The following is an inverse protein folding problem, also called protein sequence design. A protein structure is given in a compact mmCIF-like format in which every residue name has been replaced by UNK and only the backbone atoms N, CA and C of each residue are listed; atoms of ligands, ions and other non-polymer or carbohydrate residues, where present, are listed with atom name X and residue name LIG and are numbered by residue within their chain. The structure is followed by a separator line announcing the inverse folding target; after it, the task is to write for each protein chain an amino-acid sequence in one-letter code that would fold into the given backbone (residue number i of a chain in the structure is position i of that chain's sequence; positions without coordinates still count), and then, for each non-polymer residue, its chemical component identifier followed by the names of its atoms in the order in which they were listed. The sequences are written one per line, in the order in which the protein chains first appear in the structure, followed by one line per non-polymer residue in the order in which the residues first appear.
data_IF_703272936069
#
_entry.id   IF_703272936069
#
_cell.length_a   1.000
_cell.length_b   1.000
_cell.length_c   1.000
_cell.angle_alpha   90.00
_cell.angle_beta   90.00
_cell.angle_gamma   90.00
#
_symmetry.space_group_name_H-M   'P 1'
#
loop_
_entity.id
_entity.type
_entity.pdbx_description
1 polymer ?
#
# COMPACT_ATOMS: atom_id res chain seq x y z
N UNK A 1 -12.38 1.11 -6.36
CA UNK A 1 -10.88 1.04 -6.80
C UNK A 1 -10.46 -0.01 -6.18
N UNK A 2 -9.89 -0.82 -6.70
CA UNK A 2 -8.95 -1.40 -6.21
C UNK A 2 -7.36 -1.37 -5.66
N UNK A 3 -7.11 -1.65 -4.45
CA UNK A 3 -5.44 -0.71 -3.96
C UNK A 3 -4.69 -2.63 -3.35
N UNK A 4 -3.08 -2.11 -3.93
CA UNK A 4 -2.47 -3.19 -3.54
C UNK A 4 -2.19 -2.82 -2.52
N UNK A 5 -1.79 -3.58 -1.40
CA UNK A 5 -0.80 -3.06 -0.44
C UNK A 5 0.39 -3.98 -0.14
N UNK A 6 1.68 -3.20 0.26
CA UNK A 6 2.70 -4.52 0.29
C UNK A 6 3.99 -4.05 1.39
N UNK A 7 4.15 -5.09 2.11
CA UNK A 7 5.08 -4.93 2.93
C UNK A 7 6.30 -5.93 2.27
N UNK A 8 7.47 -4.90 1.70
CA UNK A 8 8.43 -5.28 1.22
C UNK A 8 9.47 -6.21 2.36
N UNK A 9 9.84 -7.47 1.92
CA UNK A 9 10.76 -8.07 2.65
C UNK A 9 11.86 -9.18 2.10
N UNK A 10 12.89 -9.44 2.51
CA UNK A 10 13.70 -9.95 1.47
C UNK A 10 13.77 -11.67 1.39
N UNK A 11 13.49 -12.05 2.97
CA UNK A 11 12.58 -13.18 3.03
C UNK A 11 11.31 -13.78 2.76
N UNK A 12 10.09 -12.92 3.35
CA UNK A 12 8.62 -12.73 2.98
C UNK A 12 8.60 -11.62 2.56
N UNK A 13 7.53 -11.58 1.38
CA UNK A 13 6.97 -10.12 1.61
C UNK A 13 5.19 -10.51 1.44
N UNK A 14 4.93 -9.60 2.53
CA UNK A 14 3.84 -9.12 2.29
C UNK A 14 2.51 -8.29 1.46
N UNK A 15 1.85 -9.28 0.79
CA UNK A 15 0.73 -8.78 -0.38
C UNK A 15 -0.94 -8.56 0.39
N UNK A 16 -1.51 -7.76 0.32
CA UNK A 16 -3.10 -7.40 0.77
C UNK A 16 -3.67 -6.51 -0.77
N UNK A 17 -4.76 -7.00 -0.97
CA UNK A 17 -5.84 -6.37 -1.62
C UNK A 17 -6.95 -6.14 -1.17
N UNK A 18 -7.32 -4.74 -1.29
CA UNK A 18 -8.46 -4.36 -0.82
C UNK A 18 -9.10 -3.15 -2.03
N UNK A 19 -10.45 -3.83 -1.86
CA UNK A 19 -11.78 -2.92 -2.75
C UNK A 19 -11.82 -1.40 -1.89
N UNK A 20 -12.22 -0.40 -1.91
CA UNK A 20 -12.40 0.96 -1.54
C UNK A 20 -13.29 1.25 -2.62
N UNK A 21 -15.18 1.60 -1.88
CA UNK A 21 -16.39 1.92 -2.46
C UNK A 21 -16.73 3.07 -1.56
N UNK A 22 -16.22 4.58 -2.07
CA UNK A 22 -16.82 5.95 -0.88
C UNK A 22 -15.83 4.70 0.27
N UNK A 23 -16.00 5.39 1.37
CA UNK A 23 -15.57 4.87 2.90
C UNK A 23 -15.68 3.60 3.02
N UNK A 24 -16.28 2.79 2.35
CA UNK A 24 -16.12 1.25 2.46
C UNK A 24 -14.87 0.46 2.10
N UNK A 25 -14.47 -0.44 2.87
CA UNK A 25 -13.23 -1.33 2.66
C UNK A 25 -13.68 -2.28 2.72
N UNK A 26 -12.91 -3.59 2.24
CA UNK A 26 -13.47 -4.88 1.48
C UNK A 26 -12.50 -5.36 1.02
N UNK A 27 -12.39 -6.72 2.15
CA UNK A 27 -10.77 -7.80 1.39
C UNK A 27 -10.90 -8.35 0.22
N UNK A 28 -10.03 -8.24 -0.55
CA UNK A 28 -10.10 -9.20 -1.75
C UNK A 28 -9.17 -10.79 -1.90
N UNK A 29 -8.09 -9.99 -1.44
CA UNK A 29 -7.24 -11.00 -1.13
C UNK A 29 -6.05 -10.59 0.04
N UNK A 30 -4.82 -11.50 0.42
CA UNK A 30 -3.86 -11.45 0.34
C UNK A 30 -3.26 -12.81 1.02
N UNK A 31 -1.33 -12.32 1.19
CA UNK A 31 -0.64 -13.82 1.69
C UNK A 31 0.82 -13.01 1.38
N UNK A 32 1.87 -14.18 1.39
CA UNK A 32 3.43 -14.25 1.21
C UNK A 32 3.49 -14.49 0.21
N UNK A 33 4.78 -13.61 -0.31
CA UNK A 33 5.69 -13.96 -1.22
C UNK A 33 6.86 -14.44 -0.97
N UNK A 34 7.08 -16.15 -0.41
CA UNK A 34 8.50 -16.69 0.21
C UNK A 34 9.51 -16.65 -1.10
N UNK A 35 10.50 -15.93 -0.65
CA UNK A 35 11.65 -16.12 -1.61
C UNK A 35 12.99 -17.06 -2.01
N UNK A 36 12.63 -17.97 -0.66
CA UNK A 36 13.47 -18.95 -0.19
C UNK A 36 14.64 -18.88 0.19
N UNK A 37 15.96 -19.58 0.01
CA UNK A 37 17.38 -19.62 0.17
C UNK A 37 17.64 -19.58 -1.16
N UNK A 38 19.32 -19.23 -1.19
CA UNK A 38 19.73 -18.98 -2.24
C UNK A 38 20.42 -17.71 -2.31
N UNK A 39 20.91 -17.31 -3.57
CA UNK A 39 21.64 -16.29 -4.34
C UNK A 39 20.95 -14.93 -4.10
N UNK A 40 21.26 -13.94 -3.75
CA UNK A 40 20.54 -12.60 -3.41
C UNK A 40 19.75 -12.29 -5.14
N UNK A 41 20.24 -12.26 -5.97
CA UNK A 41 20.10 -11.85 -7.60
C UNK A 41 18.82 -12.68 -7.68
N UNK A 42 19.03 -14.35 -7.34
CA UNK A 42 17.67 -15.26 -8.00
C UNK A 42 16.46 -15.03 -6.97
N UNK A 43 16.39 -14.35 -5.70
CA UNK A 43 15.53 -13.90 -4.78
C UNK A 43 15.04 -12.53 -4.68
N UNK A 44 15.76 -11.92 -5.24
CA UNK A 44 15.01 -10.78 -5.72
C UNK A 44 14.00 -10.64 -7.03
N UNK A 45 14.53 -11.31 -8.33
CA UNK A 45 13.50 -11.86 -9.21
C UNK A 45 12.52 -12.42 -8.60
N UNK A 46 12.12 -13.40 -7.56
CA UNK A 46 10.93 -14.36 -7.09
C UNK A 46 10.29 -13.52 -6.58
N UNK A 47 10.97 -12.36 -5.59
CA UNK A 47 9.97 -10.98 -5.52
C UNK A 47 9.40 -10.02 -6.39
N UNK A 48 10.26 -9.58 -7.42
CA UNK A 48 9.68 -9.36 -8.92
C UNK A 48 8.53 -10.09 -9.19
N UNK A 49 9.15 -11.29 -9.88
CA UNK A 49 7.83 -12.06 -10.18
C UNK A 49 6.72 -12.30 -9.50
N UNK A 50 6.68 -12.13 -8.22
CA UNK A 50 5.67 -13.27 -7.40
C UNK A 50 4.69 -11.42 -6.95
N UNK A 51 4.98 -9.94 -6.97
CA UNK A 51 4.80 -9.32 -7.16
C UNK A 51 3.85 -8.52 -8.46
N UNK A 52 4.78 -9.02 -9.79
CA UNK A 52 4.17 -8.26 -10.57
C UNK A 52 3.14 -10.17 -11.05
N UNK A 53 2.81 -10.84 -10.67
CA UNK A 53 1.78 -12.07 -10.66
C UNK A 53 0.21 -11.29 -9.89
N UNK A 54 0.56 -10.99 -8.57
CA UNK A 54 -0.27 -10.46 -7.88
C UNK A 54 -1.24 -8.94 -8.56
N UNK A 55 -0.57 -8.27 -9.74
CA UNK A 55 -0.09 -7.56 -10.46
C UNK A 55 -1.24 -7.57 -11.05
N UNK A 56 -0.57 -8.67 -12.23
CA UNK A 56 -1.56 -9.01 -12.96
C UNK A 56 -2.82 -9.98 -12.80
N UNK A 57 -3.03 -10.32 -11.74
CA UNK A 57 -4.25 -11.26 -11.61
C UNK A 57 -5.16 -10.33 -10.65
N UNK A 58 -4.82 -9.47 -9.69
CA UNK A 58 -5.52 -8.74 -8.91
C UNK A 58 -6.34 -7.11 -10.02
N UNK A 59 -4.92 -6.76 -10.87
CA UNK A 59 -5.51 -5.67 -11.49
C UNK A 59 -5.80 -4.06 -10.84
N UNK A 60 -5.00 -3.85 -9.89
CA UNK A 60 -5.40 -2.98 -8.85
C UNK A 60 -4.99 -1.72 -10.22
N UNK A 61 -6.03 -0.76 -8.76
CA UNK A 61 -5.76 0.82 -10.21
C UNK A 61 -4.88 1.45 -9.42
N UNK A 62 -4.24 1.74 -8.09
CA UNK A 62 -3.09 1.55 -7.44
C UNK A 62 -2.26 1.00 -6.72
N UNK A 63 -1.57 1.16 -6.02
CA UNK A 63 -0.14 0.35 -5.33
C UNK A 63 0.07 1.03 -4.44
N UNK A 64 0.32 0.74 -2.78
CA UNK A 64 0.62 1.46 -1.79
C UNK A 64 2.03 0.67 -1.15
N UNK A 65 2.87 0.62 -0.48
CA UNK A 65 4.35 0.40 -0.09
C UNK A 65 4.90 0.86 1.49
N UNK A 66 5.37 0.09 1.94
CA UNK A 66 5.64 0.41 3.42
C UNK A 66 7.73 1.16 2.99
N UNK A 67 7.62 2.51 3.40
CA UNK A 67 8.94 3.12 3.84
C UNK A 67 9.77 2.38 4.43
N UNK A 68 11.03 2.17 4.14
CA UNK A 68 11.97 1.51 4.77
C UNK A 68 13.17 2.50 5.12
N UNK A 69 13.18 2.44 6.60
CA UNK A 69 13.95 3.23 7.48
C UNK A 69 15.71 2.84 7.72
N UNK A 70 16.51 3.37 7.52
CA UNK A 70 17.77 2.79 7.78
C UNK A 70 17.71 2.38 9.49
N UNK A 71 17.92 1.24 9.52
CA UNK A 71 17.89 0.43 11.71
C UNK A 71 19.59 0.23 11.91
N UNK A 72 19.72 0.30 12.77
CA UNK A 72 20.93 -0.17 13.92
C UNK A 72 21.96 -1.25 12.76
N UNK A 73 21.38 -2.24 12.42
CA UNK A 73 22.42 -2.52 11.11
C UNK A 73 22.30 -2.25 9.59
N UNK A 74 23.27 -1.44 9.05
CA UNK A 74 23.14 -1.09 7.46
C UNK A 74 23.05 -2.36 7.17
N UNK A 75 23.49 -3.53 6.95
CA UNK A 75 23.56 -4.02 6.26
C UNK A 75 22.19 -4.80 5.72
N UNK A 76 21.37 -5.21 6.66
CA UNK A 76 19.96 -5.68 6.43
C UNK A 76 19.04 -4.43 6.18
N UNK A 77 19.01 -3.54 6.25
CA UNK A 77 18.79 -2.43 6.01
C UNK A 77 18.98 -2.12 4.11
N UNK A 78 20.26 -2.18 3.42
CA UNK A 78 20.64 -2.85 2.15
C UNK A 78 19.51 -3.70 1.39
N UNK A 79 20.17 -4.82 2.21
CA UNK A 79 19.17 -6.14 1.75
C UNK A 79 17.85 -5.59 1.53
N UNK A 80 17.09 -5.44 2.24
CA UNK A 80 15.54 -4.58 3.01
C UNK A 80 15.17 -4.10 1.34
N UNK A 81 16.37 -2.37 1.25
CA UNK A 81 16.32 -1.89 0.11
C UNK A 81 16.23 -2.53 -1.29
N UNK A 82 16.88 -3.91 -1.58
CA UNK A 82 16.81 -4.32 -2.86
C UNK A 82 15.67 -4.82 -2.51
N UNK A 83 15.31 -5.97 -2.18
CA UNK A 83 14.08 -6.72 -1.81
C UNK A 83 12.94 -5.46 -2.24
N UNK A 84 12.65 -4.64 -1.52
CA UNK A 84 12.26 -2.99 -1.76
C UNK A 84 11.57 -2.52 -3.28
N UNK A 85 13.11 -2.03 -3.45
CA UNK A 85 13.53 -2.06 -5.02
C UNK A 85 12.44 -2.91 -6.11
N UNK A 86 12.92 -4.29 -6.06
CA UNK A 86 12.34 -5.24 -6.61
C UNK A 86 10.83 -5.55 -7.04
N UNK A 87 10.37 -4.84 -5.97
CA UNK A 87 8.85 -4.91 -5.42
C UNK A 87 8.10 -3.89 -6.37
N UNK A 88 8.72 -2.49 -5.82
CA UNK A 88 8.78 -0.90 -6.34
C UNK A 88 8.90 -1.34 -7.94
N UNK A 89 9.65 -1.85 -8.24
CA UNK A 89 9.82 -2.12 -10.23
C UNK A 89 8.87 -3.25 -10.90
N UNK A 90 8.33 -3.91 -9.81
CA UNK A 90 7.55 -4.81 -10.73
C UNK A 90 5.92 -4.21 -10.77
N UNK A 91 5.30 -3.20 -9.68
CA UNK A 91 4.73 -2.45 -9.35
C UNK A 91 4.42 -1.50 -10.89
N UNK A 92 5.80 -0.57 -11.38
CA UNK A 92 5.84 0.53 -11.75
C UNK A 92 5.78 0.02 -12.94
N UNK A 93 6.52 -0.82 -13.32
CA UNK A 93 6.48 -2.12 -14.50
C UNK A 93 4.78 -2.35 -15.30
N UNK A 94 4.08 -2.63 -14.33
CA UNK A 94 2.40 -2.71 -14.71
C UNK A 94 1.76 -1.48 -14.63
N UNK A 95 2.61 -0.44 -14.79
CA UNK A 95 1.65 0.73 -15.08
C UNK A 95 1.09 0.87 -13.51
N UNK A 96 1.33 0.67 -12.67
CA UNK A 96 0.77 1.00 -11.50
C UNK A 96 1.40 2.33 -10.52
N UNK A 97 0.70 3.48 -10.05
CA UNK A 97 1.17 4.59 -9.22
C UNK A 97 1.49 3.53 -7.70
N UNK A 98 2.77 3.96 -7.07
CA UNK A 98 2.82 3.85 -6.28
C UNK A 98 3.33 4.76 -5.37
N UNK A 99 2.25 4.53 -3.79
CA UNK A 99 2.16 5.41 -2.98
C UNK A 99 3.04 5.07 -1.41
N UNK A 100 3.68 6.00 -0.69
CA UNK A 100 4.32 5.26 -0.25
C UNK A 100 4.30 5.61 1.65
N UNK A 101 4.58 4.55 2.44
CA UNK A 101 3.52 4.94 3.78
C UNK A 101 4.93 4.68 5.03
N UNK A 102 5.16 5.50 6.13
CA UNK A 102 5.46 5.15 7.12
C UNK A 102 5.29 4.42 8.04
N UNK A 103 5.91 3.26 8.57
CA UNK A 103 4.90 2.98 9.89
C UNK A 103 4.31 2.99 10.80
N UNK A 104 4.58 4.32 11.55
CA UNK A 104 4.27 5.69 11.92
C UNK A 104 2.51 6.16 11.21
N UNK A 105 2.84 6.24 10.11
CA UNK A 105 1.13 7.00 9.24
C UNK A 105 0.55 5.60 8.98
N UNK A 106 1.24 4.43 8.88
CA UNK A 106 0.01 3.04 8.94
C UNK A 106 -0.78 2.93 10.37
N UNK A 107 0.53 2.66 11.34
CA UNK A 107 -0.50 2.78 12.44
C UNK A 107 -1.47 3.74 13.16
N UNK A 108 -0.61 5.17 12.47
CA UNK A 108 -2.03 6.74 12.96
C UNK A 108 -3.43 5.96 11.89
N UNK A 109 -2.98 5.36 10.57
CA UNK A 109 -4.38 5.28 10.10
C UNK A 109 -4.88 4.14 10.28
N UNK A 110 -4.58 3.00 10.93
CA UNK A 110 -5.55 1.85 10.63
C UNK A 110 -5.93 1.87 12.30
N UNK A 111 -4.72 2.48 13.64
CA UNK A 111 -5.30 2.34 14.78
C UNK A 111 -5.47 3.51 15.60
N UNK A 112 -5.13 4.48 14.84
CA UNK A 112 -5.31 6.30 15.37
C UNK A 112 -4.70 6.49 16.39
N UNK A 113 -3.09 5.81 16.35
CA UNK A 113 -1.91 6.25 16.96
C UNK A 113 -0.54 5.60 16.59
N UNK A 114 0.00 6.13 16.05
CA UNK A 114 1.66 5.95 15.40
C UNK A 114 2.29 5.25 16.49
N UNK A 115 1.78 5.13 17.64
CA UNK A 115 2.34 4.46 18.66
C UNK A 115 1.84 2.79 18.55
N UNK A 116 1.35 2.39 18.58
CA UNK A 116 0.43 1.03 18.26
C UNK A 116 1.49 -0.16 17.94
N UNK A 117 1.26 -1.21 18.96
CA UNK A 117 1.79 -2.56 19.05
C UNK A 117 1.28 -3.38 17.74
N UNK A 118 1.99 -3.99 17.20
CA UNK A 118 1.80 -4.80 15.87
C UNK A 118 0.76 -5.34 16.05
N UNK A 119 0.23 -6.35 17.20
CA UNK A 119 -1.14 -7.26 17.25
C UNK A 119 -2.24 -5.81 16.86
N UNK A 120 -1.99 -4.78 17.76
CA UNK A 120 -3.37 -4.07 17.72
C UNK A 120 -3.95 -3.53 15.84
N UNK A 121 -2.56 -3.05 15.44
CA UNK A 121 -2.80 -3.35 13.44
C UNK A 121 -3.11 -4.26 13.23
N UNK A 122 -2.93 -5.60 13.29
CA UNK A 122 -3.31 -6.78 12.95
C UNK A 122 -4.85 -7.16 13.41
N UNK A 123 -5.00 -7.06 14.71
CA UNK A 123 -6.86 -7.16 15.05
C UNK A 123 -7.34 -6.02 14.22
N UNK A 124 -7.01 -4.73 14.15
CA UNK A 124 -7.89 -3.85 13.74
C UNK A 124 -7.96 -3.67 12.15
N UNK A 125 -6.82 -4.28 11.29
CA UNK A 125 -6.65 -5.08 10.34
C UNK A 125 -7.82 -5.69 9.81
N UNK A 126 -8.20 -6.85 10.67
CA UNK A 126 -9.05 -7.89 10.99
C UNK A 126 -10.52 -7.70 10.68
N UNK A 127 -11.01 -6.47 12.11
CA UNK A 127 -12.32 -5.65 11.70
C UNK A 127 -12.67 -4.45 10.88
N UNK A 128 -11.42 -3.66 10.37
CA UNK A 128 -11.82 -2.72 9.39
C UNK A 128 -12.24 -3.89 7.87
N UNK A 129 -11.51 -4.83 7.88
CA UNK A 129 -11.96 -5.56 6.73
C UNK A 129 -13.06 -6.72 6.95
N UNK A 130 -13.47 -6.91 8.06
CA UNK A 130 -14.61 -8.05 8.64
C UNK A 130 -13.86 -9.23 8.08
N UNK A 131 -12.77 -9.64 8.26
CA UNK A 131 -11.91 -10.57 8.31
C UNK A 131 -12.65 -11.78 8.76
N UNK A 132 -12.82 -13.19 8.69
CA UNK A 132 -13.10 -14.37 9.88
C UNK A 132 -12.06 -14.70 10.65
N UNK A 133 -10.81 -14.56 10.52
CA UNK A 133 -9.95 -14.42 11.47
C UNK A 133 -8.49 -13.59 11.57
N UNK A 134 -7.67 -13.98 12.36
CA UNK A 134 -6.84 -13.40 12.01
C UNK A 134 -5.56 -13.23 10.92
N UNK A 135 -5.32 -11.99 10.02
CA UNK A 135 -3.75 -12.96 9.10
C UNK A 135 -2.47 -12.94 9.33
N UNK A 136 -2.09 -13.55 8.80
CA UNK A 136 -0.59 -13.29 9.57
C UNK A 136 -0.16 -12.38 9.41
N UNK A 137 0.92 -11.89 9.99
CA UNK A 137 1.80 -10.43 10.26
C UNK A 137 2.30 -9.71 8.54
N UNK A 138 2.68 -10.91 8.40
CA UNK A 138 3.05 -9.95 6.72
C UNK A 138 1.88 -9.39 5.53
N UNK A 139 0.93 -10.45 5.87
CA UNK A 139 -0.40 -10.06 5.47
C UNK A 139 -1.24 -8.80 5.82
N UNK A 140 -1.11 -9.02 7.64
CA UNK A 140 -1.45 -7.65 7.97
C UNK A 140 -1.11 -6.28 7.87
N UNK A 141 0.52 -6.35 7.76
CA UNK A 141 1.24 -5.18 7.73
C UNK A 141 0.73 -4.42 6.36
N UNK A 142 0.93 -5.78 5.17
CA UNK A 142 0.39 -5.28 4.13
C UNK A 142 -1.06 -4.38 2.90
N UNK A 143 -2.10 -5.16 3.95
CA UNK A 143 -3.33 -5.24 4.31
C UNK A 143 -3.22 -3.33 4.85
N UNK A 144 -2.90 -3.45 5.57
CA UNK A 144 -2.48 -1.88 6.84
C UNK A 144 -2.31 -1.06 6.06
N UNK A 145 -1.02 -1.04 5.14
CA UNK A 145 -0.64 -0.06 4.05
C UNK A 145 -1.61 0.19 3.38
N UNK A 146 -2.28 -1.00 2.57
CA UNK A 146 -3.37 -0.61 1.43
C UNK A 146 -5.05 0.19 2.03
N UNK A 147 -5.16 -0.43 3.59
CA UNK A 147 -6.56 0.65 4.39
C UNK A 147 -5.44 1.91 4.58
N UNK A 148 -4.57 2.05 4.56
CA UNK A 148 -3.66 4.03 5.23
C UNK A 148 -3.27 4.51 3.94
N UNK A 149 -3.11 3.94 2.71
CA UNK A 149 -3.74 4.45 1.35
C UNK A 149 -5.30 4.62 1.24
N UNK A 150 -6.09 4.13 1.47
CA UNK A 150 -7.19 4.39 1.16
C UNK A 150 -8.03 5.90 2.12
N UNK A 151 -7.39 5.54 3.49
CA UNK A 151 -7.59 6.66 4.02
C UNK A 151 -6.86 7.77 3.63
N UNK A 152 -6.23 7.84 3.28
CA UNK A 152 -4.94 9.58 2.88
C UNK A 152 -5.61 10.13 1.36
N UNK A 153 -6.15 8.81 0.77
CA UNK A 153 -6.83 9.73 -0.56
C UNK A 153 -8.52 10.27 -0.21
N UNK A 154 -9.18 9.61 1.20
CA UNK A 154 -10.02 11.16 1.31
C UNK A 154 -9.63 11.95 2.44
N UNK A 155 -9.09 11.93 2.98
CA UNK A 155 -8.15 13.45 3.79
C UNK A 155 -7.61 14.43 2.42
N UNK A 156 -7.52 14.02 1.22
CA UNK A 156 -6.62 14.94 0.09
C UNK A 156 -8.15 15.48 -0.43
N UNK A 157 -9.03 13.94 -0.70
CA UNK A 157 -10.63 14.91 -0.93
C UNK A 157 -10.96 15.83 -0.54
N UNK A 158 -10.78 15.73 0.98
CA UNK A 158 -11.95 16.60 2.26
C UNK A 158 -11.11 17.62 2.22
N UNK A 159 -9.94 17.83 2.12
CA UNK A 159 -8.65 18.98 1.84
C UNK A 159 -9.18 19.86 0.68
N UNK A 160 -9.64 19.37 -0.17
CA UNK A 160 -9.45 19.74 -1.80
C UNK A 160 -10.57 20.34 -1.66
N UNK A 161 -11.94 19.53 -1.48
CA UNK A 161 -13.46 19.99 -1.16
C UNK A 161 -13.42 21.32 -0.06
N UNK A 162 -12.76 21.67 1.12
CA UNK A 162 -12.53 22.58 1.98
C UNK A 162 -11.77 23.84 1.34
N UNK A 163 -11.08 23.34 0.54
CA UNK A 163 -10.00 24.62 -0.28
C UNK A 163 -10.70 25.46 -1.31
N UNK A 164 -11.80 24.24 -2.20
CA UNK A 164 -12.23 24.83 -3.52
C UNK A 164 -13.51 25.67 -2.84
N UNK A 165 -14.10 25.40 -1.43
CA UNK A 165 -15.59 26.21 -0.92
C UNK A 165 -14.83 27.43 -0.62
N UNK A 166 -13.49 27.68 -0.30
CA UNK A 166 -13.10 28.66 0.33
C UNK A 166 -12.91 29.38 -0.79
N UNK A 167 -12.57 28.89 -1.88
CA UNK A 167 -11.96 30.23 -3.19
C UNK A 167 -13.60 30.36 -3.65
N UNK A 168 -14.74 29.61 -3.73
CA UNK A 168 -15.66 30.08 -4.30
C UNK A 168 -16.65 30.75 -3.01
N UNK A 169 -16.24 30.91 -1.64
CA UNK A 169 -16.56 31.82 -0.66
C UNK A 169 -15.92 33.25 -0.83
N UNK A 170 -14.52 33.30 -1.62
CA UNK A 170 -13.82 34.15 -1.44
C UNK A 170 -14.16 35.05 -3.03
N UNK A 171 -14.62 35.48 -3.21
CA UNK A 171 -15.33 36.03 -4.58
C UNK A 171 -16.14 37.54 -4.00
N UNK A 172 -14.97 38.10 -2.89
CA UNK A 172 -15.75 40.30 -2.89
C UNK A 172 -14.62 40.51 -3.12
N UNK A 173 -14.53 41.90 -4.23
CA UNK A 173 -13.03 42.64 -4.32
C UNK A 173 -12.79 43.42 -3.42
N UNK A 174 -11.59 43.77 -3.47
CA UNK A 174 -11.00 45.46 -2.86
C UNK A 174 -10.70 45.01 -1.28
N UNK A 175 -9.37 45.24 -0.59
CA UNK A 175 -8.11 46.08 -1.39
C UNK A 175 -7.14 45.65 -0.35
N UNK A 176 -5.60 46.01 -1.23
CA UNK A 176 -4.58 45.95 -0.64
C UNK A 176 -4.33 46.37 0.97
N UNK A 177 -3.29 45.01 1.27
CA UNK A 177 -1.97 45.47 1.93
C UNK A 177 -1.19 44.39 2.43
N UNK A 178 -0.06 44.77 1.81
CA UNK A 178 1.25 43.97 1.66
C UNK A 178 2.01 43.82 3.31
N UNK A 179 1.95 42.24 3.52
CA UNK A 179 3.08 41.85 4.80
C UNK A 179 2.81 40.60 4.99
N UNK A 180 4.03 39.74 4.98
CA UNK A 180 4.60 38.31 5.20
C UNK A 180 4.01 38.08 6.41
N UNK A 181 3.91 36.32 6.37
CA UNK A 181 4.77 35.48 7.09
C UNK A 181 4.37 34.57 6.73
N UNK A 182 5.76 33.99 6.41
CA UNK A 182 5.82 32.60 5.93
C UNK A 182 6.01 31.63 7.42
N UNK A 183 5.80 30.09 7.39
CA UNK A 183 6.26 29.08 7.85
C UNK A 183 5.62 28.29 8.80
N UNK A 184 5.80 26.78 8.81
CA UNK A 184 5.56 25.72 8.78
C UNK A 184 3.69 25.15 9.18
N UNK A 185 4.28 24.00 7.77
CA UNK A 185 3.87 22.55 7.88
C UNK A 185 4.54 21.65 6.89
N UNK A 186 5.68 21.24 6.95
CA UNK A 186 6.19 20.27 6.39
C UNK A 186 5.17 19.15 5.96
N UNK A 187 3.86 19.16 5.01
CA UNK A 187 3.97 17.92 4.59
C UNK A 187 5.28 17.79 3.52
N UNK A 188 5.38 16.16 3.88
CA UNK A 188 6.56 15.52 3.06
C UNK A 188 4.73 14.98 2.14
N UNK A 189 5.09 15.59 0.78
CA UNK A 189 4.20 15.41 -0.37
C UNK A 189 4.58 13.89 -0.47
N UNK A 190 3.43 13.38 -0.67
CA UNK A 190 2.62 12.00 -1.70
C UNK A 190 3.69 11.84 -3.17
N UNK A 191 4.61 11.79 -2.67
CA UNK A 191 5.83 11.92 -4.28
C UNK A 191 4.73 10.26 -5.02
N UNK A 192 3.83 11.17 -6.36
CA UNK A 192 3.49 9.79 -7.57
C UNK A 192 4.75 9.51 -8.10
N UNK A 193 5.44 8.66 -7.97
CA UNK A 193 6.25 8.64 -8.71
C UNK A 193 5.65 7.55 -10.15
N UNK A 194 5.62 8.89 -10.81
CA UNK A 194 4.93 8.71 -12.66
C UNK A 194 5.92 7.88 -13.35
N UNK A 195 5.10 6.53 -13.71
CA UNK A 195 5.41 6.11 -14.76
C UNK A 195 5.68 6.10 -16.30
N UNK A 196 6.41 6.53 -16.68
CA UNK A 196 6.38 6.90 -18.39
C UNK A 196 6.35 5.26 -19.07
N UNK A 197 5.13 5.37 -20.11
CA UNK A 197 5.68 3.80 -20.55
C UNK A 197 6.36 3.90 -21.36
N UNK A 198 7.11 2.30 -21.63
CA UNK A 198 7.11 1.62 -22.58
C UNK A 198 8.04 0.29 -21.94
N UNK A 199 7.80 -0.89 -22.08
CA UNK A 199 7.85 -2.12 -23.23
C UNK A 199 7.40 -3.17 -22.75
N UNK A 200 6.97 -4.06 -23.59
CA UNK A 200 6.29 -5.28 -23.95
C UNK A 200 6.80 -6.88 -23.21
N UNK A 201 6.45 -7.48 -22.65
CA UNK A 201 6.43 -9.06 -22.77
C UNK A 201 7.08 -9.48 -22.50
N UNK A 202 7.63 -10.17 -21.49
CA UNK A 202 8.12 -12.01 -21.36
C UNK A 202 7.16 -12.75 -20.23
N UNK A 203 6.84 -14.05 -20.96
CA UNK A 203 5.91 -15.13 -19.81
C UNK A 203 6.79 -16.24 -19.08
N UNK A 204 6.62 -16.11 -17.43
CA UNK A 204 7.45 -16.99 -17.20
C UNK A 204 6.79 -18.41 -15.78
N UNK A 205 7.20 -19.03 -15.77
CA UNK A 205 6.65 -20.19 -15.13
C UNK A 205 6.19 -20.06 -13.69
N UNK A 206 4.94 -20.55 -13.39
CA UNK A 206 4.09 -20.75 -12.19
C UNK A 206 5.45 -20.90 -11.01
N UNK A 207 5.54 -19.24 -9.91
CA UNK A 207 5.81 -20.01 -8.30
C UNK A 207 4.93 -19.98 -7.59
N UNK A 208 4.98 -20.70 -6.43
CA UNK A 208 3.72 -21.12 -5.33
C UNK A 208 3.49 -20.11 -4.21
N UNK A 209 2.65 -19.87 -5.05
CA UNK A 209 2.09 -18.66 -4.25
C UNK A 209 1.06 -19.40 -3.33
N UNK A 210 1.58 -19.07 -1.64
CA UNK A 210 1.10 -19.64 -0.55
C UNK A 210 -0.30 -19.05 -0.65
N UNK A 211 -1.42 -19.26 -1.38
CA UNK A 211 -2.76 -18.47 -1.19
C UNK A 211 -3.63 -19.14 0.18
N UNK A 212 -3.14 -19.22 1.39
CA UNK A 212 -3.80 -19.44 2.47
C UNK A 212 -4.48 -18.94 3.10
N UNK A 213 -5.88 -19.15 3.05
CA UNK A 213 -7.32 -18.70 3.34
C UNK A 213 -7.70 -17.42 3.11
N UNK A 214 -9.24 -17.11 2.51
CA UNK A 214 -10.17 -17.68 3.11
C UNK A 214 -11.23 -17.91 1.48
N UNK A 215 -11.11 -18.80 0.67
CA UNK A 215 -12.31 -18.88 -0.29
C UNK A 215 -13.13 -19.48 0.51
N UNK A 216 -14.74 -18.39 0.70
CA UNK A 216 -16.41 -19.67 1.47
C UNK A 216 -17.14 -18.68 -0.45
N UNK A 217 -17.41 -19.63 -1.30
CA UNK A 217 -18.16 -19.53 -1.69
C UNK A 217 -19.45 -18.63 -1.75
N UNK A 218 -19.88 -18.32 -3.08
CA UNK A 218 -20.92 -17.62 -3.61
C UNK A 218 -22.04 -19.01 -3.59
N UNK A 219 -23.15 -18.89 -3.06
CA UNK A 219 -24.48 -19.55 -3.94
C UNK A 219 -24.97 -20.69 -3.12
N UNK A 220 -26.05 -20.75 -2.64
CA UNK A 220 -27.16 -21.81 -2.83
C UNK A 220 -28.26 -20.98 -2.25
N UNK A 221 -28.95 -20.22 -2.56
CA UNK A 221 -30.42 -19.74 -3.14
C UNK A 221 -31.43 -21.18 -3.66
N UNK A 222 -32.13 -22.51 -2.91
CA UNK A 222 -33.03 -23.21 -3.17
C UNK A 222 -33.40 -23.96 -2.23
N UNK A 223 -34.54 -24.12 -2.01
CA UNK A 223 -35.21 -25.34 -0.73
C UNK A 223 -36.31 -24.60 0.35
#
# INVERSE_FOLDING_TARGET
MIILGIDPGLRTTGFGVIHKHGHKLRYIASGTIKSGEGELPARLKVILDGVAEVAATYKPDCAAIEKVFVNVNPQSTLLLGQARGAAICALVSHGLPVAEYSPTQLKQAVVGTGRAAKEQVQDMVARLLALPGLPGTDAADALGVAICHAHSLDMVAIAGAAQALQILQGSKPARRSLRAVAAGIANDPVVPVAAKRTVRGATSSATAIDLGALRMRRGRLVG
#
